data_IF_700228538923
#
_entry.id   IF_700228538923
#
_cell.length_a   1.000
_cell.length_b   1.000
_cell.length_c   1.000
_cell.angle_alpha   90.00
_cell.angle_beta   90.00
_cell.angle_gamma   90.00
#
_symmetry.space_group_name_H-M   'P 1'
#
loop_
_entity.id
_entity.type
_entity.pdbx_description
1 polymer ?
#
# COMPACT_ATOMS: atom_id res chain seq x y z
N UNK A 1 -1.48 -10.73 18.30
CA UNK A 1 -2.53 -12.74 18.45
C UNK A 1 -1.19 -13.60 19.24
N UNK A 2 -0.22 -13.25 18.78
CA UNK A 2 1.31 -13.87 19.27
C UNK A 2 1.18 -14.59 20.90
N UNK A 3 1.28 -12.91 21.49
CA UNK A 3 1.14 -13.25 22.93
C UNK A 3 0.47 -13.91 23.25
N UNK A 4 -0.97 -14.02 23.13
CA UNK A 4 -1.79 -14.92 23.64
C UNK A 4 -1.41 -16.23 23.57
N UNK A 5 -0.71 -16.83 22.32
CA UNK A 5 -0.39 -18.15 22.69
C UNK A 5 0.78 -18.18 23.21
N UNK A 6 1.82 -17.31 23.95
CA UNK A 6 2.55 -17.58 24.97
C UNK A 6 4.33 -17.51 23.66
N UNK A 7 3.60 -16.57 22.31
CA UNK A 7 5.01 -16.29 21.94
C UNK A 7 5.13 -14.75 22.37
N UNK A 8 6.66 -14.72 23.01
CA UNK A 8 6.62 -12.83 23.65
C UNK A 8 7.37 -12.38 22.20
N UNK A 9 8.00 -12.98 21.36
CA UNK A 9 8.48 -12.12 19.70
C UNK A 9 8.00 -12.67 19.36
N UNK A 10 8.45 -11.72 18.06
CA UNK A 10 8.09 -11.74 16.33
C UNK A 10 9.06 -11.59 15.80
N UNK A 11 9.49 -11.92 14.29
CA UNK A 11 10.28 -11.39 13.54
C UNK A 11 9.67 -10.37 12.94
N UNK A 12 10.76 -9.47 12.64
CA UNK A 12 10.40 -8.10 12.07
C UNK A 12 9.31 -7.78 10.91
N UNK A 13 9.42 -9.19 10.23
CA UNK A 13 8.95 -9.66 9.05
C UNK A 13 7.46 -9.71 9.13
N UNK A 14 7.01 -9.94 10.06
CA UNK A 14 5.31 -9.87 10.63
C UNK A 14 4.83 -8.50 11.32
N UNK A 15 6.11 -7.88 11.46
CA UNK A 15 5.07 -6.38 11.61
C UNK A 15 5.05 -5.50 10.76
N UNK A 16 5.24 -5.61 9.63
CA UNK A 16 5.44 -5.16 8.08
C UNK A 16 5.05 -5.55 7.10
N UNK A 17 3.86 -5.23 6.49
CA UNK A 17 3.22 -5.69 5.08
C UNK A 17 4.67 -5.49 4.46
N UNK A 18 4.31 -6.33 2.90
CA UNK A 18 5.59 -5.96 1.90
C UNK A 18 5.64 -4.84 1.35
N UNK A 19 3.91 -4.23 0.91
CA UNK A 19 3.54 -3.03 1.06
C UNK A 19 2.27 -2.68 1.21
N UNK A 20 1.87 -1.43 1.26
CA UNK A 20 0.39 -1.37 1.48
C UNK A 20 0.23 -0.39 -0.14
N UNK A 21 -1.34 -0.68 -0.71
CA UNK A 21 -1.60 -0.23 -1.66
C UNK A 21 -2.76 0.86 -1.72
N UNK A 22 -2.40 2.25 -2.51
CA UNK A 22 -3.57 3.13 -2.00
C UNK A 22 -3.67 3.49 -3.42
N UNK A 23 -5.09 3.05 -3.87
CA UNK A 23 -5.83 2.95 -5.27
C UNK A 23 -7.01 3.80 -5.33
N UNK A 24 -7.14 4.45 -6.57
CA UNK A 24 -8.85 4.82 -6.47
C UNK A 24 -9.78 3.44 -6.94
N UNK A 25 -9.46 2.70 -7.09
CA UNK A 25 -10.15 1.87 -7.67
C UNK A 25 -10.08 0.36 -6.92
N UNK A 26 -10.67 -0.80 -6.95
CA UNK A 26 -10.11 -1.94 -6.44
C UNK A 26 -9.57 -2.68 -7.44
N UNK A 27 -8.87 -3.06 -7.09
CA UNK A 27 -7.73 -4.54 -7.55
C UNK A 27 -6.56 -4.91 -6.69
N UNK A 28 -6.36 -5.97 -7.34
CA UNK A 28 -5.48 -6.89 -6.27
C UNK A 28 -3.93 -6.35 -5.96
N UNK A 29 -3.28 -5.87 -7.15
CA UNK A 29 -2.45 -5.04 -6.85
C UNK A 29 -2.09 -3.66 -8.02
N UNK A 30 -1.80 -2.73 -7.52
CA UNK A 30 -1.83 -1.67 -8.10
C UNK A 30 -1.38 -1.13 -9.49
N UNK A 31 -0.41 -1.58 -9.55
CA UNK A 31 -0.02 -1.72 -11.34
C UNK A 31 -0.72 -3.19 -11.97
N UNK A 32 -1.99 -3.48 -12.07
CA UNK A 32 -2.82 -4.50 -12.69
C UNK A 32 -3.58 -3.31 -13.61
N UNK A 33 -3.21 -4.05 -14.55
CA UNK A 33 -4.49 -2.93 -15.68
C UNK A 33 -5.79 -3.77 -15.65
N UNK A 34 -5.65 -5.12 -15.22
CA UNK A 34 -7.26 -6.39 -15.31
C UNK A 34 -7.34 -5.95 -16.47
N UNK A 35 -7.01 -6.21 -17.43
CA UNK A 35 -6.86 -6.82 -18.80
C UNK A 35 -7.36 -8.44 -19.33
N UNK A 36 -8.89 -8.38 -19.68
CA UNK A 36 -9.12 -9.78 -20.09
C UNK A 36 -9.79 -9.50 -21.22
N UNK A 37 -10.08 -11.26 -21.59
CA UNK A 37 -10.89 -11.38 -22.93
C UNK A 37 -12.18 -10.11 -23.01
N UNK A 38 -13.22 -9.66 -22.28
CA UNK A 38 -14.55 -9.37 -22.10
C UNK A 38 -13.80 -7.34 -21.20
N UNK A 39 -12.31 -7.41 -21.05
CA UNK A 39 -12.09 -5.98 -21.03
C UNK A 39 -10.42 -6.26 -21.90
N UNK A 40 -10.87 -6.03 -22.78
CA UNK A 40 -9.58 -5.75 -24.22
C UNK A 40 -8.81 -5.00 -23.69
N UNK A 41 -9.27 -3.64 -23.13
CA UNK A 41 -8.25 -1.96 -23.00
C UNK A 41 -7.99 -2.02 -21.61
N UNK A 42 -8.13 -2.70 -20.91
CA UNK A 42 -7.68 -2.75 -19.25
C UNK A 42 -8.29 -1.53 -18.82
N UNK A 43 -7.84 -1.49 -17.72
CA UNK A 43 -7.96 0.20 -16.67
C UNK A 43 -7.22 0.92 -17.21
N UNK A 44 -6.21 1.15 -17.54
CA UNK A 44 -5.29 2.40 -18.26
C UNK A 44 -5.94 2.92 -19.44
N UNK A 45 -5.80 2.00 -20.69
CA UNK A 45 -6.55 2.48 -22.37
C UNK A 45 -7.86 3.07 -21.85
N UNK A 46 -8.91 1.43 -21.27
CA UNK A 46 -9.81 1.43 -22.10
C UNK A 46 -11.14 2.31 -21.04
N UNK A 47 -10.28 2.40 -19.40
CA UNK A 47 -10.69 3.44 -18.76
C UNK A 47 -10.62 5.00 -17.89
N UNK A 48 -8.97 5.18 -18.57
CA UNK A 48 -8.05 6.06 -18.18
C UNK A 48 -7.85 6.15 -16.86
N UNK A 49 -7.71 4.79 -16.18
CA UNK A 49 -7.47 5.10 -14.88
C UNK A 49 -6.09 4.47 -14.55
N UNK A 50 -5.06 5.58 -14.16
CA UNK A 50 -3.93 5.01 -13.87
C UNK A 50 -3.52 4.33 -12.92
N UNK A 51 -2.18 3.02 -12.84
CA UNK A 51 -1.83 2.81 -11.64
C UNK A 51 -1.75 3.58 -10.12
N UNK A 52 -2.34 2.65 -9.11
CA UNK A 52 -2.18 3.67 -7.87
C UNK A 52 -0.84 3.30 -7.39
N UNK A 53 -0.10 3.34 -6.36
CA UNK A 53 0.94 3.48 -5.18
C UNK A 53 1.01 2.50 -4.30
N UNK A 54 1.94 1.57 -4.03
CA UNK A 54 2.62 0.84 -3.49
C UNK A 54 3.35 1.26 -2.72
N UNK A 55 2.95 1.23 -0.91
CA UNK A 55 4.20 1.98 -0.39
C UNK A 55 4.88 0.74 0.73
N UNK A 56 5.94 1.07 0.93
CA UNK A 56 6.53 0.17 1.51
C UNK A 56 6.86 0.50 2.98
N UNK A 57 7.25 -0.21 4.06
CA UNK A 57 7.24 0.92 5.34
C UNK A 57 8.42 2.73 5.23
N UNK A 58 8.86 2.56 4.33
CA UNK A 58 10.02 3.46 4.46
C UNK A 58 9.64 4.88 4.11
N UNK A 59 9.15 4.17 2.62
CA UNK A 59 8.37 4.93 1.49
C UNK A 59 7.03 6.06 2.62
N UNK A 60 6.52 5.11 3.40
CA UNK A 60 5.36 5.33 4.03
C UNK A 60 6.12 6.82 5.35
N UNK A 61 7.23 6.07 6.28
CA UNK A 61 7.49 7.06 7.18
C UNK A 61 8.20 8.16 6.51
N UNK A 62 8.90 8.50 5.02
CA UNK A 62 9.20 9.20 4.54
C UNK A 62 7.87 10.51 4.21
N UNK A 63 6.71 10.10 3.76
CA UNK A 63 5.71 10.61 3.44
C UNK A 63 4.85 11.32 5.02
N UNK A 64 5.41 10.52 5.70
CA UNK A 64 4.39 10.96 7.16
C UNK A 64 5.57 11.63 7.93
N UNK A 65 6.37 12.38 8.00
CA UNK A 65 7.35 12.60 8.57
C UNK A 65 7.74 11.56 9.86
N UNK A 66 8.45 10.32 9.91
CA UNK A 66 8.62 9.09 10.73
C UNK A 66 6.90 9.08 11.22
N UNK A 67 5.66 9.00 10.78
CA UNK A 67 4.92 8.73 11.07
C UNK A 67 3.85 9.48 12.12
N UNK A 68 4.32 11.02 11.73
CA UNK A 68 3.38 11.88 12.51
C UNK A 68 2.67 12.81 11.59
N UNK A 69 1.62 12.46 11.92
CA UNK A 69 0.47 13.42 10.50
C UNK A 69 0.28 14.49 11.44
N UNK A 70 0.88 14.80 12.25
CA UNK A 70 0.15 16.57 12.95
C UNK A 70 0.75 17.40 12.26
N UNK A 71 -0.14 18.66 12.21
CA UNK A 71 0.31 19.73 11.08
C UNK A 71 1.48 20.43 11.36
N UNK A 72 2.48 20.53 12.70
CA UNK A 72 3.44 20.76 13.51
C UNK A 72 4.87 19.76 12.85
N UNK A 73 4.54 18.73 12.49
CA UNK A 73 5.60 18.04 12.21
C UNK A 73 5.60 18.00 10.27
N UNK A 74 4.61 18.68 10.07
CA UNK A 74 4.82 19.25 8.20
C UNK A 74 5.04 20.84 7.94
N UNK A 75 5.43 21.66 9.22
CA UNK A 75 6.30 22.55 8.93
C UNK A 75 7.39 22.71 9.27
N UNK A 76 8.47 22.33 9.63
CA UNK A 76 9.76 22.08 10.00
C UNK A 76 10.55 21.34 8.92
#
# INVERSE_FOLDING_TARGET
FAWRLGMRDLPQSVAFFSSVEVDTVLRKEVDMDCVTPSNPQGLKEGYGIPPGEALDIYTVLEKTSGGCLSREANAA
#
